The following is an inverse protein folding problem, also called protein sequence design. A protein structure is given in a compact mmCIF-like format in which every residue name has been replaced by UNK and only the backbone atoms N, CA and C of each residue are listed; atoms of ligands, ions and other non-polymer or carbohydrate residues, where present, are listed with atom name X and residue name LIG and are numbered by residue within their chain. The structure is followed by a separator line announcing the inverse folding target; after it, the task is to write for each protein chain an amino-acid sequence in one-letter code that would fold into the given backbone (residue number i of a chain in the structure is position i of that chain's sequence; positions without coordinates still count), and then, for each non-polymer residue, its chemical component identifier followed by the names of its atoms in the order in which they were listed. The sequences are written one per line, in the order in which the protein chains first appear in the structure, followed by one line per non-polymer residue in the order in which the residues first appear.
data_IF_692315393621
#
_entry.id   IF_692315393621
#
_cell.length_a   1.000
_cell.length_b   1.000
_cell.length_c   1.000
_cell.angle_alpha   90.00
_cell.angle_beta   90.00
_cell.angle_gamma   90.00
#
_symmetry.space_group_name_H-M   'P 1'
#
loop_
_entity.id
_entity.type
_entity.pdbx_description
1 polymer ?
#
# COMPACT_ATOMS: atom_id res chain seq x y z
N UNK A 1 -7.11 8.39 4.56
CA UNK A 1 -5.82 8.63 5.31
C UNK A 1 -5.31 9.97 5.07
N UNK A 2 -5.57 10.72 5.91
CA UNK A 2 -4.40 12.34 5.18
C UNK A 2 -3.41 11.76 5.71
N UNK A 3 -2.45 12.07 4.88
CA UNK A 3 -0.63 12.02 5.02
C UNK A 3 -0.17 13.29 5.73
N UNK A 4 -0.15 13.77 7.22
CA UNK A 4 0.67 14.82 7.98
C UNK A 4 1.18 14.76 7.76
N UNK A 5 2.56 16.15 7.38
CA UNK A 5 4.32 16.00 7.69
C UNK A 5 4.30 16.88 8.60
N UNK A 6 5.19 16.34 9.71
CA UNK A 6 5.86 16.62 10.71
C UNK A 6 6.92 17.91 10.89
N UNK A 7 7.46 17.20 9.57
CA UNK A 7 8.60 18.66 9.30
C UNK A 7 8.57 19.05 7.71
N UNK A 8 8.96 19.85 7.31
CA UNK A 8 9.42 20.19 5.63
C UNK A 8 10.15 19.29 5.16
N UNK A 9 10.92 18.26 5.74
CA UNK A 9 12.03 17.46 5.01
C UNK A 9 11.53 16.50 4.36
N UNK A 10 11.41 17.00 2.55
CA UNK A 10 11.16 16.26 1.67
C UNK A 10 11.56 14.35 1.71
N UNK A 11 13.01 13.85 2.15
CA UNK A 11 13.18 13.04 2.31
C UNK A 11 12.55 12.00 3.54
N UNK A 12 12.23 12.67 4.37
CA UNK A 12 11.55 11.67 5.68
C UNK A 12 10.16 11.80 4.77
N UNK A 13 9.30 12.86 4.69
CA UNK A 13 7.92 12.39 3.51
C UNK A 13 7.62 11.60 2.77
N UNK A 14 8.98 11.52 1.91
CA UNK A 14 8.95 10.48 0.97
C UNK A 14 9.39 9.27 0.88
N UNK A 15 10.10 8.89 2.31
CA UNK A 15 10.44 7.80 3.01
C UNK A 15 8.74 7.28 3.89
N UNK A 16 8.22 8.40 4.49
CA UNK A 16 7.05 7.73 4.99
C UNK A 16 5.86 7.58 4.03
N UNK A 17 5.68 7.99 3.01
CA UNK A 17 4.82 7.79 1.79
C UNK A 17 5.18 6.02 1.45
N UNK A 18 6.42 6.06 0.74
CA UNK A 18 6.74 4.66 0.55
C UNK A 18 6.37 3.75 1.91
N UNK A 19 6.86 3.70 3.15
CA UNK A 19 6.31 2.99 3.93
C UNK A 19 5.29 2.54 4.27
N UNK A 20 4.24 3.23 4.09
CA UNK A 20 2.46 3.71 4.52
C UNK A 20 2.06 2.79 2.99
N UNK A 21 2.49 2.91 1.74
CA UNK A 21 1.89 2.36 0.68
C UNK A 21 2.64 1.01 0.48
N UNK A 22 3.51 0.36 0.83
CA UNK A 22 4.53 -0.88 0.94
C UNK A 22 3.45 -1.79 2.14
N UNK A 23 2.99 -0.89 3.27
CA UNK A 23 2.25 -1.43 4.15
C UNK A 23 0.22 -1.83 3.99
N UNK A 24 0.56 -1.24 2.92
CA UNK A 24 -1.29 -0.88 2.70
C UNK A 24 -1.34 -2.27 1.29
N UNK A 25 -0.46 -2.47 0.56
CA UNK A 25 -0.64 -3.27 -0.58
C UNK A 25 0.36 -4.59 -0.82
N UNK A 26 1.34 -4.63 0.43
CA UNK A 26 1.30 -5.91 0.64
C UNK A 26 2.61 -6.54 -0.66
N UNK A 27 2.35 -5.87 -1.99
CA UNK A 27 3.67 -6.09 -2.98
C UNK A 27 4.20 -4.36 -3.24
N UNK A 28 5.10 -4.71 -4.10
CA UNK A 28 5.93 -3.71 -4.53
C UNK A 28 5.33 -3.38 -5.56
N UNK A 29 4.32 -4.17 -6.92
CA UNK A 29 4.03 -3.47 -7.73
C UNK A 29 2.41 -2.57 -7.56
N UNK A 30 2.17 -3.55 -6.66
CA UNK A 30 1.00 -2.48 -6.04
C UNK A 30 1.47 -1.48 -5.65
N UNK A 31 2.11 -1.06 -4.66
CA UNK A 31 2.58 0.23 -3.85
C UNK A 31 3.02 0.69 -4.70
N UNK A 32 3.58 0.76 -6.09
CA UNK A 32 4.40 1.27 -6.58
C UNK A 32 2.94 2.10 -7.69
N UNK A 33 2.24 1.68 -7.81
CA UNK A 33 0.69 1.89 -8.51
C UNK A 33 -0.37 2.64 -7.93
N UNK A 34 -0.16 2.21 -6.53
CA UNK A 34 -0.77 2.95 -5.23
C UNK A 34 0.06 4.99 -5.35
N UNK A 35 1.34 4.92 -5.74
CA UNK A 35 2.34 5.95 -5.88
C UNK A 35 2.17 6.71 -6.78
N UNK A 36 1.73 5.76 -7.44
CA UNK A 36 1.67 7.04 -9.24
C UNK A 36 3.00 6.79 -9.75
N UNK A 37 4.22 5.25 -9.27
CA UNK A 37 5.65 5.72 -9.56
C UNK A 37 5.66 4.40 -10.39
N UNK A 38 6.94 3.79 -11.06
CA UNK A 38 7.25 2.67 -11.20
C UNK A 38 7.84 2.02 -10.30
N UNK A 39 7.68 0.59 -10.46
CA UNK A 39 8.24 -0.52 -9.44
C UNK A 39 9.70 0.09 -9.55
N UNK A 40 10.97 0.27 -10.74
CA UNK A 40 11.65 0.96 -10.58
C UNK A 40 12.26 1.86 -9.13
N UNK A 41 11.16 3.10 -9.80
CA UNK A 41 11.14 4.18 -8.86
C UNK A 41 11.00 3.96 -7.83
N UNK A 42 10.46 3.01 -7.20
CA UNK A 42 10.14 2.60 -5.91
C UNK A 42 11.05 1.66 -5.02
N UNK A 43 11.82 0.61 -6.20
CA UNK A 43 13.28 -0.06 -5.26
C UNK A 43 13.93 1.02 -5.23
N UNK A 44 14.51 1.57 -6.08
CA UNK A 44 15.57 3.27 -5.88
C UNK A 44 15.07 3.94 -4.54
N UNK A 45 14.15 4.13 -4.43
CA UNK A 45 13.32 4.74 -3.20
C UNK A 45 13.69 3.98 -1.71
N UNK A 46 13.18 2.64 -1.88
CA UNK A 46 13.95 1.66 -0.78
C UNK A 46 15.55 1.77 -0.46
N UNK A 47 16.20 1.89 -1.57
CA UNK A 47 17.86 1.64 -1.21
C UNK A 47 17.70 3.07 -0.50
N UNK A 48 17.76 4.21 -1.14
CA UNK A 48 17.81 5.49 -0.78
C UNK A 48 17.34 6.12 0.51
N UNK A 49 16.23 5.34 0.98
CA UNK A 49 15.73 5.55 2.18
C UNK A 49 16.32 4.46 3.41
N UNK A 50 17.21 3.42 3.13
CA UNK A 50 17.40 2.50 4.06
C UNK A 50 15.92 2.08 4.90
N UNK A 51 14.86 1.38 3.38
CA UNK A 51 13.52 1.19 4.15
C UNK A 51 13.74 -0.13 4.54
N UNK A 52 12.83 -0.78 5.54
CA UNK A 52 12.95 -2.52 5.82
C UNK A 52 11.95 -2.64 4.73
N UNK A 53 12.32 -3.56 3.87
CA UNK A 53 11.28 -4.66 2.77
C UNK A 53 11.75 -5.46 2.86
N UNK A 54 11.38 -6.50 2.76
CA UNK A 54 9.95 -7.11 2.87
C UNK A 54 9.52 -7.37 4.48
N UNK A 55 8.81 -6.98 5.17
CA UNK A 55 8.35 -6.73 6.10
C UNK A 55 7.92 -8.42 6.17
N UNK A 56 8.13 -9.02 7.37
CA UNK A 56 7.49 -10.57 7.77
C UNK A 56 5.88 -10.17 7.60
N UNK A 57 5.56 -11.00 6.81
CA UNK A 57 3.98 -11.23 6.33
C UNK A 57 3.01 -11.08 7.49
N UNK A 58 2.42 -10.11 8.05
CA UNK A 58 1.66 -10.13 8.84
C UNK A 58 0.45 -9.85 7.93
N UNK A 59 -0.21 -11.05 8.00
CA UNK A 59 -1.38 -11.13 7.19
C UNK A 59 -2.73 -10.56 7.69
N UNK A 60 -2.80 -9.11 7.23
CA UNK A 60 -3.29 -8.45 7.80
C UNK A 60 -4.60 -8.35 6.91
N UNK A 61 -5.73 -9.32 7.12
CA UNK A 61 -7.27 -10.01 6.68
C UNK A 61 -7.86 -8.30 6.46
N UNK A 62 -7.93 -7.94 5.26
CA UNK A 62 -8.32 -6.50 4.93
C UNK A 62 -9.68 -7.62 5.10
N UNK A 63 -10.64 -6.72 5.48
CA UNK A 63 -12.40 -7.38 5.81
C UNK A 63 -13.00 -6.81 3.86
N UNK A 64 -12.84 -8.45 3.04
CA UNK A 64 -13.53 -7.70 2.37
C UNK A 64 -14.98 -7.69 2.21
N UNK A 65 -15.30 -6.73 1.36
CA UNK A 65 -16.93 -6.21 1.91
C UNK A 65 -17.88 -7.38 1.80
N UNK A 66 -18.74 -7.84 2.64
CA UNK A 66 -19.41 -8.55 2.40
C UNK A 66 -20.55 -7.92 1.23
N UNK A 67 -20.81 -7.99 0.27
CA UNK A 67 -21.48 -7.80 -0.38
C UNK A 67 -23.28 -9.06 -0.07
N UNK A 68 -24.23 -8.27 0.18
CA UNK A 68 -24.97 -9.49 0.25
C UNK A 68 -25.50 -9.74 -1.03
N UNK A 69 -25.44 -11.27 -1.20
CA UNK A 69 -25.99 -12.09 -2.36
C UNK A 69 -27.27 -11.90 -2.45
N UNK A 70 -28.02 -11.71 -3.41
CA UNK A 70 -29.11 -11.37 -3.93
C UNK A 70 -29.53 -13.24 -3.92
N UNK A 71 -30.75 -13.46 -3.69
CA UNK A 71 -31.37 -14.84 -3.85
C UNK A 71 -31.76 -14.71 -5.25
N UNK A 72 -31.56 -16.30 -6.22
CA UNK A 72 -31.75 -15.98 -7.27
C UNK A 72 -33.24 -16.52 -7.16
N UNK A 73 -34.10 -15.98 -7.14
CA UNK A 73 -35.49 -17.23 -6.94
C UNK A 73 -36.01 -18.30 -8.56
N UNK A 74 -36.41 -19.12 -8.74
CA UNK A 74 -36.51 -20.01 -9.72
C UNK A 74 -37.79 -19.99 -9.99
N UNK A 75 -37.85 -19.31 -11.39
CA UNK A 75 -39.37 -18.99 -12.26
C UNK A 75 -39.59 -20.68 -12.73
N UNK A 76 -40.55 -20.61 -11.95
CA UNK A 76 -41.23 -22.43 -12.57
C UNK A 76 -42.06 -21.59 -13.83
#
# INVERSE_FOLDING_TARGET
MPIVLESLNLADAERMMCEKALVTAGSIVEAASLLGITRHALKRRIIKHNIQWPRPRVVMTRPVDVMPQRPSVPVF
#
